data_IF_631397280036
#
_entry.id   IF_631397280036
#
_cell.length_a   1.000
_cell.length_b   1.000
_cell.length_c   1.000
_cell.angle_alpha   90.00
_cell.angle_beta   90.00
_cell.angle_gamma   90.00
#
_symmetry.space_group_name_H-M   'P 1'
#
loop_
_entity.id
_entity.type
_entity.pdbx_description
1 polymer ?
#
# COMPACT_ATOMS: atom_id res chain seq x y z
N UNK A 1 -11.23 1.26 -12.74
CA UNK A 1 -11.35 0.96 -14.15
C UNK A 1 -9.86 -0.10 -14.72
N UNK A 2 -10.06 -0.40 -15.88
CA UNK A 2 -9.34 -1.19 -16.75
C UNK A 2 -7.97 -0.56 -15.89
N UNK A 3 -7.86 0.95 -16.49
CA UNK A 3 -6.52 1.71 -16.35
C UNK A 3 -5.84 1.30 -15.22
N UNK A 4 -6.48 1.40 -14.13
CA UNK A 4 -5.74 1.20 -12.47
C UNK A 4 -5.36 -0.50 -12.41
N UNK A 5 -6.20 -1.45 -12.89
CA UNK A 5 -5.06 -2.48 -12.48
C UNK A 5 -4.15 -2.54 -13.68
N UNK A 6 -4.19 -1.98 -14.72
CA UNK A 6 -3.03 -2.16 -15.90
C UNK A 6 -1.90 -1.56 -14.79
N UNK A 7 -2.16 -0.53 -14.30
CA UNK A 7 -0.80 0.77 -13.56
C UNK A 7 -0.54 -0.67 -12.47
N UNK A 8 -1.44 -1.15 -11.82
CA UNK A 8 -0.85 -2.00 -10.89
C UNK A 8 -0.36 -3.26 -11.21
N UNK A 9 -0.51 -3.72 -12.26
CA UNK A 9 -0.24 -5.59 -12.77
C UNK A 9 1.12 -4.98 -12.90
N UNK A 10 1.58 -3.59 -13.80
CA UNK A 10 3.07 -3.00 -13.87
C UNK A 10 3.62 -2.86 -13.09
N UNK A 11 3.55 -2.31 -12.06
CA UNK A 11 3.96 -2.26 -10.40
C UNK A 11 4.42 -3.29 -10.17
N UNK A 12 3.52 -4.52 -10.10
CA UNK A 12 3.51 -5.75 -9.94
C UNK A 12 4.91 -6.42 -11.18
N UNK A 13 5.37 -6.42 -11.97
CA UNK A 13 6.14 -6.39 -12.68
C UNK A 13 7.55 -6.05 -12.24
N UNK A 14 6.97 -4.80 -12.22
CA UNK A 14 8.38 -4.00 -11.63
C UNK A 14 8.47 -4.58 -10.42
N UNK A 15 7.96 -4.51 -9.29
CA UNK A 15 8.83 -5.06 -8.07
C UNK A 15 9.22 -6.99 -8.55
N UNK A 16 8.68 -7.49 -9.39
CA UNK A 16 9.70 -9.32 -9.79
C UNK A 16 10.87 -8.77 -10.33
N UNK A 17 11.11 -7.83 -10.76
CA UNK A 17 11.83 -7.83 -12.09
C UNK A 17 13.31 -7.13 -11.06
N UNK A 18 12.90 -6.34 -9.45
CA UNK A 18 13.59 -5.96 -8.86
C UNK A 18 13.87 -7.28 -7.65
N UNK A 19 13.58 -8.42 -7.71
CA UNK A 19 13.49 -9.30 -6.94
C UNK A 19 12.88 -9.64 -5.91
N UNK A 20 12.02 -8.53 -5.42
CA UNK A 20 10.43 -8.63 -4.31
C UNK A 20 9.39 -9.32 -5.12
N UNK A 21 9.25 -10.13 -4.14
CA UNK A 21 7.87 -10.87 -3.97
C UNK A 21 6.73 -10.27 -3.43
N UNK A 22 5.79 -9.66 -4.62
CA UNK A 22 4.68 -9.21 -3.69
C UNK A 22 3.34 -9.66 -3.91
N UNK A 23 2.04 -9.29 -3.44
CA UNK A 23 0.90 -10.20 -3.65
C UNK A 23 -0.29 -9.06 -3.86
N UNK A 24 -0.83 -9.00 -4.85
CA UNK A 24 -2.07 -7.94 -5.04
C UNK A 24 -3.24 -8.58 -4.55
N UNK A 25 -3.99 -8.85 -3.46
CA UNK A 25 -5.23 -8.74 -3.03
C UNK A 25 -6.43 -7.76 -3.87
N UNK A 26 -6.77 -7.99 -5.11
CA UNK A 26 -7.64 -6.44 -5.64
C UNK A 26 -9.09 -7.32 -5.77
N UNK A 27 -9.91 -5.69 -5.01
CA UNK A 27 -11.07 -5.91 -4.85
C UNK A 27 -11.84 -4.81 -5.69
N UNK A 28 -12.65 -5.58 -6.87
CA UNK A 28 -13.45 -3.85 -7.80
C UNK A 28 -14.35 -3.31 -7.04
N UNK A 29 -14.40 -1.82 -7.14
CA UNK A 29 -15.27 -1.91 -6.87
C UNK A 29 -17.15 -2.06 -6.98
N UNK A 30 -17.17 -2.74 -7.85
CA UNK A 30 -18.52 -3.16 -7.90
C UNK A 30 -18.73 -4.30 -8.18
N UNK A 31 -19.90 -5.04 -7.64
CA UNK A 31 -19.84 -6.77 -7.54
C UNK A 31 -19.41 -7.51 -8.94
N UNK A 32 -20.03 -6.55 -9.90
CA UNK A 32 -19.77 -6.95 -11.54
C UNK A 32 -18.28 -7.11 -12.32
N UNK A 33 -17.15 -6.18 -11.32
CA UNK A 33 -16.00 -6.43 -11.62
C UNK A 33 -15.26 -8.07 -11.77
N UNK A 34 -15.82 -8.55 -10.27
CA UNK A 34 -15.50 -9.94 -10.20
C UNK A 34 -15.34 -10.67 -11.30
N UNK A 35 -16.17 -10.29 -12.55
CA UNK A 35 -16.45 -11.22 -13.76
C UNK A 35 -15.78 -11.10 -14.94
N UNK A 36 -15.61 -9.81 -14.22
CA UNK A 36 -14.70 -8.58 -15.70
C UNK A 36 -13.10 -9.28 -15.71
N UNK A 37 -12.49 -9.66 -14.92
CA UNK A 37 -10.98 -10.08 -15.04
C UNK A 37 -10.96 -11.12 -13.50
N UNK A 38 -9.86 -11.81 -14.14
CA UNK A 38 -9.47 -12.70 -13.54
C UNK A 38 -8.30 -12.23 -12.09
N UNK A 39 -7.82 -11.38 -11.92
CA UNK A 39 -7.26 -10.73 -11.07
C UNK A 39 -8.04 -10.45 -9.77
N UNK A 40 -9.37 -9.86 -9.97
CA UNK A 40 -10.34 -9.27 -8.69
C UNK A 40 -10.21 -10.56 -7.92
N UNK A 41 -10.47 -10.26 -6.68
CA UNK A 41 -11.40 -11.11 -5.38
C UNK A 41 -12.24 -10.64 -5.05
N UNK A 42 -12.58 -11.47 -4.45
CA UNK A 42 -13.89 -10.65 -2.96
C UNK A 42 -12.70 -9.81 -2.13
N UNK A 43 -13.53 -9.21 -1.22
CA UNK A 43 -13.08 -8.56 -0.08
C UNK A 43 -12.64 -9.55 1.01
N UNK A 44 -11.30 -9.28 1.63
CA UNK A 44 -11.12 -10.11 2.80
C UNK A 44 -12.21 -9.94 4.31
N UNK A 45 -12.24 -10.70 5.13
CA UNK A 45 -12.66 -10.22 6.31
C UNK A 45 -11.50 -9.66 6.93
N UNK A 46 -11.71 -8.39 7.82
CA UNK A 46 -10.25 -8.02 8.25
C UNK A 46 -9.71 -8.71 9.47
N UNK A 47 -9.80 -9.79 9.56
CA UNK A 47 -9.04 -10.88 10.93
C UNK A 47 -7.86 -11.76 9.10
N UNK A 48 -8.27 -11.61 8.53
CA UNK A 48 -7.35 -12.23 7.18
C UNK A 48 -6.46 -10.94 7.10
N UNK A 49 -7.06 -9.70 6.87
CA UNK A 49 -5.86 -8.68 6.53
C UNK A 49 -5.22 -8.78 7.33
N UNK A 50 -5.41 -8.71 8.76
CA UNK A 50 -4.42 -8.32 9.98
C UNK A 50 -3.22 -9.70 10.12
N UNK A 51 -4.00 -10.83 9.31
CA UNK A 51 -2.32 -12.03 8.94
C UNK A 51 -1.80 -11.72 8.11
N UNK A 52 -2.17 -11.13 6.61
CA UNK A 52 -1.16 -10.40 5.62
C UNK A 52 -0.23 -9.24 6.39
N UNK A 53 -0.75 -8.30 7.27
CA UNK A 53 -0.46 -7.19 7.30
C UNK A 53 1.05 -7.83 8.44
N UNK A 54 0.44 -9.09 9.79
CA UNK A 54 1.89 -9.22 9.97
C UNK A 54 2.70 -10.25 9.70
N UNK A 55 2.57 -10.49 8.19
CA UNK A 55 3.41 -11.00 6.88
C UNK A 55 4.37 -10.04 5.98
N UNK A 56 3.77 -8.84 6.28
CA UNK A 56 4.34 -7.58 5.07
C UNK A 56 5.17 -7.15 5.45
N UNK A 57 5.86 -6.34 4.34
CA UNK A 57 6.69 -5.73 5.17
C UNK A 57 6.57 -3.81 4.55
N UNK A 58 5.76 -3.82 3.98
CA UNK A 58 4.98 -2.98 2.63
C UNK A 58 3.66 -2.61 2.89
N UNK A 59 2.99 -1.79 2.70
CA UNK A 59 1.79 -1.76 2.27
C UNK A 59 2.01 -0.71 0.90
N UNK A 60 0.74 -1.06 -0.36
CA UNK A 60 0.56 0.06 -1.41
C UNK A 60 -0.22 0.62 -1.04
N UNK A 61 -0.49 2.33 -1.47
CA UNK A 61 -1.64 2.99 -1.54
C UNK A 61 -1.10 3.51 -2.61
N UNK A 62 -1.92 3.68 -3.79
CA UNK A 62 -2.12 4.83 -4.86
C UNK A 62 -3.23 5.40 -4.85
N UNK A 63 -3.24 7.22 -4.87
CA UNK A 63 -4.26 7.73 -4.55
C UNK A 63 -4.43 8.17 -5.94
N UNK A 64 -3.52 8.03 -7.25
CA UNK A 64 -4.18 8.68 -8.06
C UNK A 64 -4.19 10.18 -8.77
N UNK A 65 -3.13 10.79 -7.95
CA UNK A 65 -3.18 12.42 -7.41
C UNK A 65 -3.96 12.77 -6.98
N UNK A 66 -4.98 12.10 -6.12
CA UNK A 66 -5.77 12.71 -5.05
C UNK A 66 -4.65 13.64 -4.12
N UNK A 67 -5.38 14.66 -3.49
CA UNK A 67 -4.73 15.35 -2.60
C UNK A 67 -4.85 15.15 -1.34
N UNK A 68 -6.01 13.93 -0.81
CA UNK A 68 -6.30 13.20 -0.31
C UNK A 68 -5.60 11.93 0.38
N UNK A 69 -4.62 12.40 1.00
CA UNK A 69 -3.61 11.30 1.10
C UNK A 69 -3.69 10.19 2.31
N UNK A 70 -4.12 11.04 3.40
CA UNK A 70 -4.56 10.36 4.99
C UNK A 70 -5.83 9.49 4.65
N UNK A 71 -5.36 8.35 4.10
CA UNK A 71 -6.30 7.13 4.17
C UNK A 71 -6.49 6.11 4.95
N UNK A 72 -7.31 5.36 5.25
CA UNK A 72 -6.83 3.84 6.30
C UNK A 72 -6.18 3.17 5.58
N UNK A 73 -5.34 2.79 4.45
CA UNK A 73 -3.65 2.47 4.33
C UNK A 73 -2.62 2.86 4.86
N UNK A 74 -2.85 4.62 4.83
CA UNK A 74 -1.77 5.30 5.07
C UNK A 74 -1.90 5.11 6.77
N UNK A 75 -2.88 4.98 7.63
CA UNK A 75 -3.51 4.71 9.11
C UNK A 75 -2.72 3.55 9.54
N UNK A 76 -3.09 2.61 8.98
CA UNK A 76 -2.77 1.11 8.89
C UNK A 76 -1.14 0.84 9.23
N UNK A 77 -0.30 1.62 8.25
CA UNK A 77 0.75 1.63 8.02
C UNK A 77 1.66 2.13 9.24
N UNK A 78 1.19 3.28 9.86
CA UNK A 78 1.25 4.01 10.97
C UNK A 78 1.18 3.05 12.46
N UNK A 79 -0.06 2.59 12.39
CA UNK A 79 -0.30 1.96 13.38
C UNK A 79 0.25 0.50 13.54
N UNK A 80 0.12 -0.11 12.76
CA UNK A 80 1.46 -1.37 12.63
C UNK A 80 2.76 -1.22 12.41
N UNK A 81 3.30 -0.08 12.20
CA UNK A 81 4.79 0.53 12.18
C UNK A 81 5.40 -0.74 10.47
N UNK A 82 4.12 -0.42 9.89
CA UNK A 82 4.85 -1.47 8.44
C UNK A 82 4.99 -0.28 7.39
N UNK A 83 5.96 -0.04 6.39
CA UNK A 83 6.37 0.98 5.55
C UNK A 83 5.41 1.00 4.59
N UNK A 84 5.23 2.07 3.95
CA UNK A 84 4.16 2.48 3.06
C UNK A 84 5.50 2.58 1.83
N UNK A 85 4.55 2.42 0.34
CA UNK A 85 4.69 2.98 -0.84
C UNK A 85 3.20 3.34 -1.73
N UNK A 86 3.80 4.59 -2.09
CA UNK A 86 2.65 5.50 -2.68
C UNK A 86 3.48 6.25 -3.25
N UNK A 87 2.03 6.57 -4.48
CA UNK A 87 2.12 7.66 -5.67
C UNK A 87 1.61 9.26 -4.66
N UNK A 88 1.72 9.13 -3.57
CA UNK A 88 1.05 10.13 -2.86
C UNK A 88 2.12 11.42 -2.10
N UNK A 89 2.50 12.38 -3.27
CA UNK A 89 4.02 13.19 -2.66
C UNK A 89 3.24 13.83 -1.31
N UNK A 90 2.23 14.34 -1.29
CA UNK A 90 1.29 15.25 -0.38
C UNK A 90 1.93 15.02 1.10
N UNK A 91 2.04 13.39 1.11
CA UNK A 91 2.38 12.91 2.38
C UNK A 91 3.81 13.52 2.96
N UNK A 92 4.82 14.11 2.20
CA UNK A 92 5.54 14.64 2.87
C UNK A 92 5.73 15.54 3.95
N UNK A 93 4.31 16.41 3.44
CA UNK A 93 4.05 17.59 4.36
C UNK A 93 3.22 17.14 5.68
N UNK A 94 3.03 15.82 6.18
CA UNK A 94 2.77 15.17 7.61
C UNK A 94 3.55 15.36 7.98
N UNK A 95 3.73 15.36 9.75
CA UNK A 95 4.66 15.02 10.78
C UNK A 95 5.50 14.11 11.04
N UNK A 96 4.59 12.60 10.31
CA UNK A 96 4.64 11.48 10.19
C UNK A 96 5.87 10.88 9.73
N UNK A 97 6.18 11.63 8.30
CA UNK A 97 6.99 11.16 7.42
C UNK A 97 8.39 11.30 7.62
N UNK A 98 8.89 9.76 7.19
CA UNK A 98 10.22 9.73 7.13
C UNK A 98 10.44 8.58 5.87
N UNK A 99 11.66 9.32 5.14
CA UNK A 99 11.92 8.44 4.16
C UNK A 99 12.17 6.85 3.97
N UNK A 100 12.47 6.51 5.44
CA UNK A 100 13.25 5.41 5.58
C UNK A 100 11.39 4.43 5.96
N UNK A 101 10.62 5.19 6.19
CA UNK A 101 9.37 4.43 6.18
C UNK A 101 8.11 4.75 5.29
N UNK A 102 7.97 5.81 4.53
CA UNK A 102 7.42 6.09 3.25
C UNK A 102 8.10 6.37 1.60
N UNK A 103 7.68 5.02 1.03
CA UNK A 103 8.42 5.39 -0.29
C UNK A 103 7.52 6.10 -1.74
N UNK A 104 7.72 6.72 -1.66
CA UNK A 104 7.18 7.76 -2.71
C UNK A 104 7.50 7.65 -4.18
N UNK A 105 6.61 6.80 -4.83
CA UNK A 105 6.67 6.45 -5.93
C UNK A 105 6.74 7.69 -7.46
N UNK A 106 7.43 7.80 -8.06
CA UNK A 106 7.45 8.81 -9.23
C UNK A 106 8.91 9.82 -8.70
N UNK A 107 8.83 10.00 -7.30
CA UNK A 107 10.06 10.39 -6.96
C UNK A 107 11.21 9.97 -6.33
N UNK A 108 11.21 9.14 -6.05
CA UNK A 108 12.17 8.28 -5.24
C UNK A 108 12.36 6.90 -6.22
N UNK A 109 13.74 7.03 -6.77
CA UNK A 109 14.46 5.69 -7.35
C UNK A 109 13.87 4.36 -7.25
N UNK A 110 13.48 4.00 -8.36
CA UNK A 110 12.52 2.47 -8.11
C UNK A 110 13.56 1.23 -7.42
N UNK A 111 14.49 1.21 -7.94
CA UNK A 111 16.01 0.28 -7.70
C UNK A 111 16.42 0.49 -6.27
N UNK A 112 16.03 2.07 -6.25
CA UNK A 112 16.26 1.70 -4.09
C UNK A 112 15.27 1.16 -3.31
N UNK A 113 14.32 0.71 -3.62
CA UNK A 113 13.41 -0.03 -3.46
C UNK A 113 13.76 -1.12 -1.99
N UNK A 114 14.37 -2.01 -2.93
CA UNK A 114 15.02 -3.48 -2.05
C UNK A 114 15.83 -2.63 -0.71
N UNK A 115 16.80 -1.69 -0.81
CA UNK A 115 16.93 -0.96 0.06
C UNK A 115 16.32 -0.55 1.48
N UNK A 116 15.32 0.11 0.89
CA UNK A 116 14.15 0.86 1.68
C UNK A 116 13.24 0.08 2.53
N UNK A 117 13.20 -1.03 1.71
CA UNK A 117 12.50 -2.44 2.43
C UNK A 117 13.27 -3.02 3.67
N UNK A 118 14.61 -2.90 3.46
CA UNK A 118 15.43 -3.25 4.13
C UNK A 118 16.13 -3.05 5.30
N UNK A 119 15.30 -2.03 5.34
CA UNK A 119 16.00 -0.37 6.48
C UNK A 119 14.96 -1.12 7.34
N UNK A 120 15.06 -0.33 8.76
CA UNK A 120 14.00 -0.81 10.06
C UNK A 120 13.31 0.57 10.13
N UNK A 121 11.69 0.20 10.30
CA UNK A 121 10.82 0.98 10.67
C UNK A 121 11.05 1.85 11.59
N UNK A 122 11.26 3.38 11.33
CA UNK A 122 11.93 4.33 12.06
C UNK A 122 10.46 5.01 12.52
N UNK A 123 10.38 4.39 14.29
CA UNK A 123 9.36 5.10 15.13
C UNK A 123 9.09 6.97 14.98
N UNK A 124 8.04 7.05 14.64
CA UNK A 124 7.95 8.28 14.58
C UNK A 124 6.70 8.73 15.33
N UNK A 125 6.88 10.39 15.67
CA UNK A 125 5.14 10.82 16.49
C UNK A 125 4.53 11.55 15.58
N UNK A 126 3.09 11.55 15.82
CA UNK A 126 2.63 11.64 14.70
C UNK A 126 0.81 12.95 15.32
N UNK A 127 0.72 13.65 14.78
CA UNK A 127 -0.59 14.51 15.58
C UNK A 127 -1.89 13.71 15.26
N UNK A 128 -2.04 13.16 13.89
CA UNK A 128 -3.07 12.18 13.56
C UNK A 128 -3.56 11.05 14.28
N UNK A 129 -4.77 11.10 14.08
CA UNK A 129 -5.78 10.05 15.61
C UNK A 129 -5.66 8.95 15.00
N UNK A 130 -4.66 7.68 15.67
CA UNK A 130 -4.37 6.28 15.21
C UNK A 130 -5.76 5.30 15.29
N UNK A 131 -7.21 6.02 15.27
CA UNK A 131 -7.85 5.41 15.74
C UNK A 131 -8.44 4.80 13.99
N UNK A 132 -8.18 3.29 14.06
CA UNK A 132 -8.75 2.85 12.72
C UNK A 132 -10.29 2.54 12.82
N UNK A 133 -11.33 2.65 11.87
CA UNK A 133 -12.45 2.14 11.97
C UNK A 133 -12.23 0.93 10.70
N UNK A 134 -12.30 -0.21 11.29
CA UNK A 134 -11.94 -1.67 10.33
C UNK A 134 -13.56 -2.16 9.53
N UNK A 135 -14.69 -1.05 8.84
CA UNK A 135 -15.87 -1.64 8.39
C UNK A 135 -16.10 -1.57 7.01
N UNK A 136 -15.12 -1.17 6.73
CA UNK A 136 -14.30 -1.63 4.59
C UNK A 136 -13.38 -2.21 4.84
N UNK A 137 -13.26 -2.96 3.76
CA UNK A 137 -12.15 -3.32 3.35
C UNK A 137 -11.70 -3.01 2.00
N UNK A 138 -10.26 -2.61 2.02
CA UNK A 138 -9.88 -1.58 0.70
C UNK A 138 -9.23 -2.56 -0.17
N UNK A 139 -9.19 -1.82 -1.62
CA UNK A 139 -8.78 -2.58 -2.72
C UNK A 139 -7.54 -3.82 -2.34
N UNK A 140 -6.61 -3.44 -2.07
CA UNK A 140 -5.35 -3.58 -1.98
C UNK A 140 -4.06 -3.71 -0.72
N UNK A 141 -3.36 -5.03 -0.72
CA UNK A 141 -2.61 -5.29 0.10
C UNK A 141 -1.07 -5.98 -0.75
N UNK A 142 0.06 -5.16 -0.44
CA UNK A 142 1.22 -5.79 -1.29
C UNK A 142 1.91 -6.40 0.03
N UNK A 143 2.31 -7.77 -0.05
CA UNK A 143 3.05 -8.05 0.40
C UNK A 143 4.59 -8.35 0.04
N UNK A 144 5.70 -8.37 0.66
CA UNK A 144 6.64 -7.87 -0.37
C UNK A 144 7.72 -9.14 0.35
N UNK A 145 8.93 -9.01 0.43
CA UNK A 145 9.88 -10.15 0.94
C UNK A 145 11.18 -9.42 0.47
#
# INVERSE_FOLDING_TARGET
GNKRLVELINLENRFNALGLRSYLHLVPEHRYGLYNNKRYKRSLPYSEVLKFLGKTKAILYLGYGSQECVTIRVQESLVHEIKLITDCAWLKNYDFYHPDNIFILGEDEIESLPDFLNKPYIKVESSIEKNIYFTDLVEQIVLSS
#
